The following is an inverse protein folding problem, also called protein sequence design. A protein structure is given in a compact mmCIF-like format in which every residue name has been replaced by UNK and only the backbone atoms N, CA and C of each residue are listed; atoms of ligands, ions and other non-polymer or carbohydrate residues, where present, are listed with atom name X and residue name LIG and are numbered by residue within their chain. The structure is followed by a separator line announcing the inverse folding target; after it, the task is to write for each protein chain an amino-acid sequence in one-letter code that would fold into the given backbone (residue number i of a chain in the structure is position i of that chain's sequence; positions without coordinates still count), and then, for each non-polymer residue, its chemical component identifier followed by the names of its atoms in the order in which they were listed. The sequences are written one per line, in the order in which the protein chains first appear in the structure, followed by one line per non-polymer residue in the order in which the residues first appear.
data_IF_459361691404
#
_entry.id   IF_459361691404
#
_cell.length_a   1.000
_cell.length_b   1.000
_cell.length_c   1.000
_cell.angle_alpha   90.00
_cell.angle_beta   90.00
_cell.angle_gamma   90.00
#
_symmetry.space_group_name_H-M   'P 1'
#
loop_
_entity.id
_entity.type
_entity.pdbx_description
1 polymer ?
#
# COMPACT_ATOMS: atom_id res chain seq x y z
N UNK A 1 -1.93 -35.49 -45.41
CA UNK A 1 -2.80 -34.05 -45.43
C UNK A 1 -4.01 -33.71 -44.46
N UNK A 2 -3.95 -33.80 -43.17
CA UNK A 2 -5.17 -33.19 -42.34
C UNK A 2 -4.17 -31.85 -41.34
N UNK A 3 -4.40 -30.94 -41.98
CA UNK A 3 -4.16 -29.84 -41.09
C UNK A 3 -4.82 -29.72 -40.17
N UNK A 4 -4.38 -29.13 -38.76
CA UNK A 4 -4.85 -28.94 -37.38
C UNK A 4 -4.37 -27.75 -36.81
N UNK A 5 -4.09 -26.91 -37.21
CA UNK A 5 -3.86 -25.72 -36.94
C UNK A 5 -4.89 -24.97 -37.23
N UNK A 6 -6.22 -24.74 -36.75
CA UNK A 6 -7.16 -23.73 -36.51
C UNK A 6 -6.63 -22.61 -35.73
N UNK A 7 -6.04 -21.52 -35.83
CA UNK A 7 -5.90 -20.67 -35.01
C UNK A 7 -7.37 -20.23 -34.66
N UNK A 8 -8.36 -19.58 -33.49
CA UNK A 8 -9.16 -19.31 -33.44
C UNK A 8 -9.18 -17.74 -34.20
N UNK A 9 -9.88 -17.42 -34.39
CA UNK A 9 -10.44 -15.83 -35.21
C UNK A 9 -10.04 -15.20 -33.91
N UNK A 10 -8.87 -14.15 -34.85
CA UNK A 10 -8.88 -12.56 -34.01
C UNK A 10 -10.16 -12.04 -32.95
N UNK A 11 -10.04 -12.07 -31.66
CA UNK A 11 -11.15 -11.47 -30.81
C UNK A 11 -10.30 -10.20 -31.12
N UNK A 12 -11.65 -9.11 -31.26
CA UNK A 12 -11.33 -7.73 -31.23
C UNK A 12 -11.64 -7.41 -29.87
N UNK A 13 -10.14 -7.26 -29.51
CA UNK A 13 -9.80 -6.70 -28.20
C UNK A 13 -10.47 -5.18 -28.82
N UNK A 14 -10.75 -4.86 -27.36
CA UNK A 14 -11.48 -2.84 -27.51
C UNK A 14 -9.69 -2.38 -27.17
N UNK A 15 -9.86 -0.73 -28.76
CA UNK A 15 -8.47 -0.31 -28.59
C UNK A 15 -7.65 -0.27 -27.66
N UNK A 16 -6.57 -0.59 -27.29
CA UNK A 16 -6.04 -0.37 -26.62
C UNK A 16 -5.61 1.31 -26.39
N UNK A 17 -6.39 1.88 -25.29
CA UNK A 17 -5.53 3.49 -25.00
C UNK A 17 -4.09 3.60 -24.99
N UNK A 18 -4.05 4.63 -25.65
CA UNK A 18 -2.63 4.60 -26.07
C UNK A 18 -1.99 5.14 -24.50
N UNK A 19 -0.83 4.99 -24.03
CA UNK A 19 0.05 5.44 -23.24
C UNK A 19 0.29 6.44 -23.06
N UNK A 20 0.48 7.53 -21.91
CA UNK A 20 1.03 8.73 -22.14
C UNK A 20 2.04 9.10 -22.05
N UNK A 21 2.45 10.29 -23.28
CA UNK A 21 3.82 10.18 -23.66
C UNK A 21 4.61 10.86 -22.63
N UNK A 22 6.09 11.02 -22.58
CA UNK A 22 7.09 11.05 -21.75
C UNK A 22 6.40 12.84 -21.25
N UNK A 23 6.18 13.21 -22.27
CA UNK A 23 5.77 14.78 -21.89
C UNK A 23 4.72 14.75 -20.80
N UNK A 24 3.36 14.00 -20.99
CA UNK A 24 2.84 14.16 -20.39
C UNK A 24 2.30 13.50 -18.54
N UNK A 25 3.78 12.37 -18.95
CA UNK A 25 3.88 11.95 -17.67
C UNK A 25 4.94 12.48 -16.75
N UNK A 26 5.67 13.46 -17.37
CA UNK A 26 6.89 14.54 -16.35
C UNK A 26 5.75 15.53 -16.20
N UNK A 27 4.58 16.36 -16.86
CA UNK A 27 4.00 16.88 -16.15
C UNK A 27 3.20 16.69 -15.22
N UNK A 28 2.59 15.45 -15.51
CA UNK A 28 1.69 14.81 -14.16
C UNK A 28 2.73 14.69 -12.56
N UNK A 29 3.69 13.97 -13.23
CA UNK A 29 4.72 14.23 -12.22
C UNK A 29 5.39 15.40 -11.18
N UNK A 30 5.47 16.07 -12.32
CA UNK A 30 5.69 17.68 -11.77
C UNK A 30 4.46 18.32 -10.77
N UNK A 31 3.27 17.95 -11.99
CA UNK A 31 2.13 18.50 -10.90
C UNK A 31 2.07 17.93 -9.41
N UNK A 32 2.55 16.57 -9.36
CA UNK A 32 2.38 15.67 -8.16
C UNK A 32 3.71 16.20 -7.35
N UNK A 33 4.29 16.77 -7.49
CA UNK A 33 5.15 17.26 -7.02
C UNK A 33 4.84 18.27 -5.72
N UNK A 34 5.00 17.91 -4.47
CA UNK A 34 4.69 18.69 -3.21
C UNK A 34 5.14 19.96 -3.43
N UNK A 35 4.62 21.50 -3.57
CA UNK A 35 5.02 22.56 -3.43
C UNK A 35 5.11 23.19 -2.17
N UNK A 36 4.12 23.03 -1.15
CA UNK A 36 4.14 23.58 0.17
C UNK A 36 4.75 22.52 1.03
N UNK A 37 6.00 22.77 1.92
CA UNK A 37 5.97 22.01 3.32
C UNK A 37 5.22 22.65 3.96
N UNK A 38 3.78 21.99 4.36
CA UNK A 38 3.14 22.39 6.09
C UNK A 38 3.66 22.27 6.72
N UNK A 39 5.04 21.52 7.02
CA UNK A 39 5.11 21.17 8.23
C UNK A 39 6.87 21.49 8.38
N UNK A 40 7.13 22.31 9.83
CA UNK A 40 8.47 22.08 9.76
C UNK A 40 9.16 20.90 9.67
N UNK A 41 10.59 20.72 9.36
CA UNK A 41 11.25 19.22 8.88
C UNK A 41 12.78 19.68 9.65
N UNK A 42 12.67 19.25 11.01
CA UNK A 42 14.39 18.73 11.06
C UNK A 42 15.12 18.46 10.54
N UNK A 43 15.69 18.07 9.49
CA UNK A 43 16.92 17.68 8.93
C UNK A 43 16.45 19.09 8.13
N UNK A 44 15.40 19.54 7.56
CA UNK A 44 15.98 20.89 6.84
C UNK A 44 16.62 22.19 7.59
N UNK A 45 15.94 22.29 8.72
CA UNK A 45 16.23 23.63 9.89
C UNK A 45 17.51 23.31 10.03
N UNK A 46 18.32 21.71 10.03
CA UNK A 46 20.15 21.44 10.46
C UNK A 46 20.42 21.90 9.40
N UNK A 47 19.99 21.72 7.89
CA UNK A 47 20.90 22.17 6.39
C UNK A 47 20.71 23.79 6.65
N UNK A 48 20.03 24.09 7.41
CA UNK A 48 19.81 25.69 7.50
C UNK A 48 20.56 26.38 8.39
N UNK A 49 21.21 25.73 9.39
CA UNK A 49 21.76 26.01 10.65
C UNK A 49 21.24 26.45 11.70
N UNK A 50 20.07 25.74 11.93
CA UNK A 50 18.34 26.01 12.58
C UNK A 50 18.36 24.62 13.61
N UNK A 51 18.90 24.43 14.77
CA UNK A 51 19.24 22.96 16.09
C UNK A 51 17.56 23.47 16.50
N UNK A 52 16.55 22.65 15.54
CA UNK A 52 15.10 22.55 16.15
C UNK A 52 15.16 21.31 17.00
N UNK A 53 15.33 20.71 17.90
CA UNK A 53 15.65 19.58 18.52
C UNK A 53 14.01 18.82 19.15
N UNK A 54 13.29 19.92 19.37
CA UNK A 54 11.40 19.88 19.51
C UNK A 54 11.15 19.14 18.53
N UNK A 55 11.31 19.14 17.10
CA UNK A 55 10.64 18.50 16.08
C UNK A 55 10.47 16.79 16.16
N UNK A 56 12.02 16.14 16.93
CA UNK A 56 11.79 15.18 17.18
C UNK A 56 12.07 14.50 18.84
N UNK A 57 12.75 15.00 19.23
CA UNK A 57 12.80 14.85 20.92
C UNK A 57 11.23 15.47 21.77
N UNK A 58 10.82 15.07 22.76
CA UNK A 58 11.28 13.58 22.91
C UNK A 58 10.63 12.68 22.01
N UNK A 59 10.58 11.52 21.39
CA UNK A 59 10.11 10.48 20.57
C UNK A 59 8.83 10.67 20.71
N UNK A 60 8.14 10.64 19.52
CA UNK A 60 6.84 10.95 19.59
C UNK A 60 6.08 9.68 19.92
N UNK A 61 5.26 9.62 20.93
CA UNK A 61 4.24 8.44 21.23
C UNK A 61 3.05 8.67 20.47
N UNK A 62 2.78 7.04 20.56
CA UNK A 62 1.44 7.25 19.24
C UNK A 62 0.05 7.71 20.01
N UNK A 63 -0.92 8.11 19.65
CA UNK A 63 -2.45 8.41 20.16
C UNK A 63 -3.22 7.01 20.53
N UNK A 64 -3.40 6.84 22.35
CA UNK A 64 -3.53 5.70 23.16
C UNK A 64 -4.71 5.65 21.95
N UNK A 65 -6.07 6.16 21.38
CA UNK A 65 -7.15 6.16 20.88
C UNK A 65 -6.74 5.52 19.17
N UNK A 66 -5.62 5.65 18.86
CA UNK A 66 -5.36 5.12 17.38
C UNK A 66 -4.55 3.82 17.70
N UNK A 67 -3.92 3.34 18.91
CA UNK A 67 -3.78 2.47 18.98
C UNK A 67 -4.72 1.15 19.84
N UNK A 68 -6.11 1.96 20.39
CA UNK A 68 -7.08 0.91 20.28
C UNK A 68 -7.99 0.69 19.39
N UNK A 69 -8.04 1.47 18.68
CA UNK A 69 -8.48 1.28 17.32
C UNK A 69 -8.26 0.92 15.86
N UNK A 70 -6.41 0.38 16.66
CA UNK A 70 -5.75 -0.73 15.40
C UNK A 70 -5.63 -2.25 16.35
N UNK A 71 -6.08 -2.13 17.21
CA UNK A 71 -5.52 -3.39 18.32
C UNK A 71 -6.59 -5.01 17.76
N UNK A 72 -7.91 -4.24 17.54
CA UNK A 72 -9.12 -5.59 16.96
C UNK A 72 -8.58 -6.05 15.69
N UNK A 73 -8.01 -5.28 14.52
CA UNK A 73 -6.66 -5.66 13.35
C UNK A 73 -5.91 -6.56 13.57
N UNK A 74 -5.27 -6.44 14.43
CA UNK A 74 -3.62 -6.65 14.83
C UNK A 74 -3.95 -8.35 15.10
N UNK A 75 -5.60 -8.25 16.17
CA UNK A 75 -5.26 -9.33 16.47
C UNK A 75 -5.77 -10.36 15.86
N UNK A 76 -6.83 -10.01 14.30
CA UNK A 76 -7.52 -10.82 13.39
C UNK A 76 -6.40 -10.81 12.61
N UNK A 77 -5.45 -9.93 12.38
CA UNK A 77 -4.24 -10.57 11.54
C UNK A 77 -3.08 -11.17 12.11
N UNK A 78 -2.63 -11.02 13.24
CA UNK A 78 -1.69 -12.20 14.13
C UNK A 78 -2.70 -13.36 13.72
N UNK A 79 -4.01 -14.09 14.22
CA UNK A 79 -4.45 -15.03 14.07
C UNK A 79 -4.38 -15.30 12.73
N UNK A 80 -5.27 -14.57 11.93
CA UNK A 80 -4.97 -15.22 10.31
C UNK A 80 -3.41 -15.66 9.92
N UNK A 81 -2.36 -15.04 10.41
CA UNK A 81 -1.31 -15.16 9.91
C UNK A 81 -0.48 -16.81 10.31
N UNK A 82 -0.99 -17.19 11.89
CA UNK A 82 -0.60 -18.12 12.72
C UNK A 82 -1.77 -19.40 12.16
N UNK A 83 -2.49 -18.89 11.85
CA UNK A 83 -3.42 -20.34 11.17
C UNK A 83 -3.88 -20.52 10.37
N UNK A 84 -3.81 -19.90 9.37
CA UNK A 84 -3.83 -19.92 8.07
C UNK A 84 -3.03 -20.03 7.12
N UNK A 85 -1.93 -19.47 6.87
CA UNK A 85 -0.83 -19.30 6.53
C UNK A 85 0.31 -20.14 6.82
N UNK A 86 0.93 -20.59 5.95
CA UNK A 86 2.37 -21.48 5.79
C UNK A 86 3.15 -20.82 5.36
N UNK A 87 4.46 -20.18 5.94
CA UNK A 87 5.05 -19.16 5.22
C UNK A 87 6.53 -19.75 4.61
N UNK A 88 6.43 -21.15 5.01
CA UNK A 88 7.81 -21.82 4.48
C UNK A 88 7.28 -22.76 3.36
N UNK A 89 5.87 -22.88 3.12
CA UNK A 89 5.31 -23.71 2.07
C UNK A 89 5.44 -22.30 0.92
N UNK A 90 5.13 -21.36 1.32
CA UNK A 90 4.71 -20.02 0.09
C UNK A 90 6.50 -19.86 -0.16
N UNK A 91 7.61 -19.82 0.62
CA UNK A 91 8.88 -19.95 0.55
C UNK A 91 9.14 -20.92 -1.15
N UNK A 92 9.15 -22.08 -0.22
CA UNK A 92 9.17 -23.29 -1.14
C UNK A 92 8.50 -23.37 -2.79
N UNK A 93 7.31 -22.47 -2.72
CA UNK A 93 6.72 -22.92 -4.01
C UNK A 93 6.59 -20.97 -5.02
N UNK A 94 6.87 -20.06 -4.37
CA UNK A 94 7.19 -19.12 -4.85
C UNK A 94 5.67 -18.40 -5.31
N UNK A 95 4.78 -19.23 -4.31
CA UNK A 95 3.47 -18.19 -4.60
C UNK A 95 2.89 -18.43 -3.33
N UNK A 96 2.01 -17.56 -3.36
CA UNK A 96 1.50 -16.94 -2.18
C UNK A 96 -0.36 -17.91 -2.51
N UNK A 97 -0.83 -18.76 -2.05
CA UNK A 97 -1.89 -19.50 -2.45
C UNK A 97 -3.43 -18.52 -2.36
N UNK A 98 -4.17 -18.75 -2.96
CA UNK A 98 -5.53 -18.14 -3.48
C UNK A 98 -6.32 -17.31 -1.89
N UNK A 99 -6.63 -18.92 -1.25
CA UNK A 99 -7.05 -18.80 -0.30
C UNK A 99 -6.19 -17.97 0.40
N UNK A 100 -5.28 -17.71 0.94
CA UNK A 100 -4.30 -16.80 1.86
C UNK A 100 -4.70 -15.46 1.39
N UNK A 101 -4.64 -14.95 -0.25
CA UNK A 101 -5.00 -13.59 -0.67
C UNK A 101 -6.37 -13.42 -0.26
N UNK A 102 -7.66 -14.35 -0.22
CA UNK A 102 -9.01 -13.58 0.06
C UNK A 102 -8.82 -13.57 1.34
N UNK A 103 -8.47 -14.64 2.11
CA UNK A 103 -8.43 -14.39 3.57
C UNK A 103 -7.92 -12.55 3.88
N UNK A 104 -6.86 -12.51 3.32
CA UNK A 104 -6.14 -11.11 3.81
C UNK A 104 -7.11 -9.96 3.11
N UNK A 105 -8.12 -10.31 1.78
CA UNK A 105 -8.91 -9.38 1.26
C UNK A 105 -10.09 -9.38 2.31
N UNK A 106 -10.48 -10.62 3.24
CA UNK A 106 -11.52 -10.33 3.93
C UNK A 106 -11.68 -9.68 5.64
N UNK A 107 -10.71 -9.68 5.74
CA UNK A 107 -10.22 -8.66 7.01
C UNK A 107 -9.87 -7.99 6.92
N UNK A 108 -9.48 -7.00 5.74
CA UNK A 108 -9.25 -5.35 5.17
C UNK A 108 -8.01 -5.49 5.00
N UNK A 109 -6.69 -6.31 4.82
CA UNK A 109 -5.17 -6.05 5.11
C UNK A 109 -5.21 -5.38 3.72
N UNK A 110 -5.95 -5.15 2.51
CA UNK A 110 -5.90 -4.32 1.22
C UNK A 110 -6.33 -2.93 1.57
N UNK A 111 -6.50 -2.45 2.61
CA UNK A 111 -7.38 -1.19 3.13
C UNK A 111 -7.35 -0.76 4.33
N UNK A 112 -5.89 -0.97 4.94
CA UNK A 112 -5.20 -0.50 6.48
C UNK A 112 -5.64 0.93 6.72
N UNK A 113 -5.04 1.70 5.88
CA UNK A 113 -4.86 3.18 6.30
C UNK A 113 -6.11 3.75 4.93
N UNK A 114 -6.95 3.22 4.33
CA UNK A 114 -8.09 3.75 3.24
C UNK A 114 -9.26 4.48 4.60
N UNK A 115 -9.38 5.81 4.41
CA UNK A 115 -10.24 6.18 5.10
C UNK A 115 -11.80 5.20 4.91
N UNK A 116 -12.57 5.07 5.79
CA UNK A 116 -14.10 4.06 6.12
C UNK A 116 -15.01 4.37 5.10
N UNK A 117 -14.90 5.69 4.99
CA UNK A 117 -16.24 6.28 3.98
C UNK A 117 -15.85 5.73 2.57
N UNK A 118 -14.87 4.76 2.15
CA UNK A 118 -14.42 3.89 0.43
C UNK A 118 -13.85 2.96 1.00
N UNK A 119 -14.53 2.38 2.43
CA UNK A 119 -14.35 1.15 2.89
C UNK A 119 -13.17 0.40 2.96
N UNK A 120 -12.27 1.15 3.90
CA UNK A 120 -10.83 0.71 4.54
C UNK A 120 -11.55 0.85 6.49
N UNK A 121 -9.84 1.23 6.37
CA UNK A 121 -9.86 0.49 8.01
C UNK A 121 -9.59 1.82 8.62
N UNK A 122 -9.27 3.01 8.02
CA UNK A 122 -8.93 4.25 9.02
C UNK A 122 -7.55 4.40 9.33
N UNK A 123 -6.94 3.39 9.97
CA UNK A 123 -5.64 2.89 10.77
C UNK A 123 -4.73 4.36 10.31
N UNK A 124 -3.89 5.11 11.53
CA UNK A 124 -3.46 5.95 11.37
C UNK A 124 -2.04 4.80 10.43
N UNK A 125 -1.26 5.96 10.01
CA UNK A 125 0.46 5.61 9.03
C UNK A 125 0.99 4.99 10.25
N UNK A 126 1.15 5.16 11.98
CA UNK A 126 1.84 4.51 12.68
C UNK A 126 1.22 3.16 12.91
N UNK A 127 0.09 2.86 12.77
CA UNK A 127 -0.18 1.62 12.84
C UNK A 127 -0.41 0.32 11.61
N UNK A 128 0.08 1.53 10.25
CA UNK A 128 0.22 0.53 9.26
C UNK A 128 1.65 0.07 8.90
N UNK A 129 2.74 0.60 9.59
CA UNK A 129 4.58 0.72 9.58
C UNK A 129 4.68 -0.55 10.90
#
# INVERSE_FOLDING_TARGET
MTDVLAHPPAQNLPPRTPLASEQEAREVAEAAREKEWQSPSFVRELFEGSFRLDLIHPFPAPDPKDLERARPFMERLERFMRERVDSDKIDREGKIPEDVVRGLGEIGAFGIKIPTEYGGLGLSQYSYT
#
